data_IF_248773578055
#
_entry.id   IF_248773578055
#
_cell.length_a   1.000
_cell.length_b   1.000
_cell.length_c   1.000
_cell.angle_alpha   90.00
_cell.angle_beta   90.00
_cell.angle_gamma   90.00
#
_symmetry.space_group_name_H-M   'P 1'
#
loop_
_entity.id
_entity.type
_entity.pdbx_description
1 polymer ?
#
# COMPACT_ATOMS: atom_id res chain seq x y z
N UNK A 1 1.05 4.32 13.99
CA UNK A 1 2.67 4.43 13.14
C UNK A 1 1.95 4.28 12.00
N UNK A 2 1.81 3.04 12.00
CA UNK A 2 1.31 2.42 9.70
C UNK A 2 0.03 3.05 9.33
N UNK A 3 -0.65 2.25 10.57
CA UNK A 3 -2.26 2.88 9.81
C UNK A 3 -2.21 4.67 9.80
N UNK A 4 -1.82 5.53 10.58
CA UNK A 4 -1.67 6.90 10.43
C UNK A 4 -1.01 7.09 8.95
N UNK A 5 0.19 6.51 8.10
CA UNK A 5 0.71 6.13 6.82
C UNK A 5 -0.08 5.99 6.13
N UNK A 6 -0.80 4.72 6.01
CA UNK A 6 -1.72 4.61 5.25
C UNK A 6 -3.18 5.20 5.32
N UNK A 7 -3.56 6.24 6.01
CA UNK A 7 -4.60 6.87 6.20
C UNK A 7 -4.24 8.37 5.38
N UNK A 8 -3.05 8.25 5.66
CA UNK A 8 -2.63 9.86 4.67
C UNK A 8 -2.27 9.34 3.18
N UNK A 9 -1.61 8.10 3.25
CA UNK A 9 -1.66 7.77 1.46
C UNK A 9 -2.66 7.89 0.87
N UNK A 10 -3.56 6.79 1.32
CA UNK A 10 -5.37 7.09 0.99
C UNK A 10 -5.94 8.52 1.04
N UNK A 11 -5.74 9.92 1.53
CA UNK A 11 -6.30 10.79 1.47
C UNK A 11 -5.30 11.44 0.47
N UNK A 12 -4.05 11.06 0.00
CA UNK A 12 -3.40 11.74 -0.89
C UNK A 12 -3.58 11.14 -2.21
N UNK A 13 -4.21 9.73 -2.51
CA UNK A 13 -4.56 8.90 -3.68
C UNK A 13 -5.96 9.70 -4.46
N UNK A 14 -7.00 9.80 -3.15
CA UNK A 14 -7.91 10.76 -3.47
C UNK A 14 -7.68 11.77 -3.88
N UNK A 15 -7.10 12.61 -3.21
CA UNK A 15 -6.99 14.02 -3.74
C UNK A 15 -6.11 14.23 -5.34
N UNK A 16 -5.20 12.96 -5.39
CA UNK A 16 -5.32 13.03 -7.10
C UNK A 16 -5.97 12.35 -7.96
N UNK A 17 -6.87 12.01 -7.68
CA UNK A 17 -7.93 11.51 -8.68
C UNK A 17 -7.29 9.93 -8.36
N UNK A 18 -6.56 9.03 -8.10
CA UNK A 18 -6.46 7.49 -7.71
C UNK A 18 -7.68 6.71 -7.38
N UNK A 19 -8.04 5.41 -8.05
CA UNK A 19 -8.80 4.37 -6.90
C UNK A 19 -8.01 3.58 -5.64
N UNK A 20 -6.92 3.04 -6.70
CA UNK A 20 -6.18 2.08 -5.49
C UNK A 20 -4.41 2.45 -6.17
N UNK A 21 -3.79 2.18 -5.02
CA UNK A 21 -2.45 2.00 -5.15
C UNK A 21 -1.72 0.32 -5.17
N UNK A 22 -1.22 -0.14 -5.90
CA UNK A 22 -0.37 -1.07 -5.94
C UNK A 22 1.07 -1.13 -5.18
N UNK A 23 1.14 -1.66 -4.08
CA UNK A 23 2.80 -2.15 -3.17
C UNK A 23 3.25 -3.27 -3.57
N UNK A 24 4.40 -3.09 -3.99
CA UNK A 24 5.31 -4.34 -4.31
C UNK A 24 6.21 -4.60 -3.10
N UNK A 25 6.97 -6.24 -3.14
CA UNK A 25 7.63 -6.11 -2.14
C UNK A 25 9.08 -5.36 -2.08
N UNK A 26 9.65 -4.58 -0.84
CA UNK A 26 10.60 -3.50 -1.15
C UNK A 26 10.13 -2.23 0.09
N UNK A 27 10.94 -0.95 0.07
CA UNK A 27 11.18 -0.10 1.11
C UNK A 27 9.50 0.75 1.61
N UNK A 28 8.56 0.15 0.37
CA UNK A 28 7.76 1.86 0.47
C UNK A 28 6.55 0.42 1.17
N UNK A 29 6.53 -0.29 1.00
CA UNK A 29 5.46 -1.58 1.39
C UNK A 29 5.96 -1.99 3.20
N UNK A 30 7.39 -2.08 3.35
CA UNK A 30 7.74 -1.91 4.50
C UNK A 30 6.99 -0.77 5.42
N UNK A 31 7.60 0.35 4.93
CA UNK A 31 7.30 1.95 5.73
C UNK A 31 6.01 2.06 5.68
N UNK A 32 5.00 1.72 4.88
CA UNK A 32 3.44 1.45 4.66
C UNK A 32 2.75 0.60 5.91
N UNK A 33 2.91 -0.34 6.04
CA UNK A 33 1.86 -1.58 6.82
C UNK A 33 3.05 -2.18 7.20
N UNK A 34 4.53 -2.42 7.58
CA UNK A 34 5.70 -3.27 8.27
C UNK A 34 5.81 -4.35 7.87
N UNK A 35 4.93 -4.92 6.43
CA UNK A 35 5.58 -6.45 5.87
C UNK A 35 6.44 -6.55 5.08
N UNK A 36 7.56 -7.42 5.34
CA UNK A 36 8.72 -7.48 5.09
C UNK A 36 8.41 -8.74 3.79
N UNK A 37 8.54 -8.40 2.84
CA UNK A 37 8.49 -9.93 1.50
C UNK A 37 9.74 -9.43 1.33
N UNK A 38 10.28 -10.51 0.09
CA UNK A 38 11.71 -11.00 -0.32
C UNK A 38 11.25 -10.63 -1.95
N UNK A 39 11.49 -9.99 -2.86
CA UNK A 39 11.30 -9.61 -4.00
C UNK A 39 11.51 -11.15 -4.74
N UNK A 40 10.87 -12.17 -5.55
CA UNK A 40 10.40 -13.13 -6.36
C UNK A 40 10.19 -13.34 -7.40
N UNK A 41 9.78 -14.74 -8.10
CA UNK A 41 9.03 -14.33 -9.03
C UNK A 41 7.83 -14.62 -9.29
N UNK A 42 7.58 -15.31 -7.52
CA UNK A 42 5.97 -14.97 -7.16
C UNK A 42 5.56 -13.96 -6.85
N UNK A 43 4.81 -13.16 -7.38
CA UNK A 43 4.27 -11.66 -7.39
C UNK A 43 3.60 -11.76 -5.75
N UNK A 44 3.51 -10.94 -5.17
CA UNK A 44 2.82 -9.90 -4.09
C UNK A 44 2.51 -8.90 -3.97
N UNK A 45 1.41 -8.50 -4.33
CA UNK A 45 1.26 -7.09 -4.20
C UNK A 45 -0.05 -6.67 -3.45
N UNK A 46 0.39 -5.80 -2.38
CA UNK A 46 -0.81 -5.08 -1.60
C UNK A 46 -1.28 -3.96 -2.46
N UNK A 47 -2.73 -4.11 -2.39
CA UNK A 47 -3.91 -3.05 -3.26
C UNK A 47 -4.52 -2.41 -1.85
N UNK A 48 -4.30 -1.29 -2.58
CA UNK A 48 -4.71 0.09 -1.37
C UNK A 48 -5.53 0.35 -2.12
N UNK A 49 -6.64 0.25 -2.25
CA UNK A 49 -8.13 1.36 -2.55
C UNK A 49 -8.64 2.58 -1.71
N UNK A 50 -8.72 3.23 -2.16
CA UNK A 50 -9.13 4.51 -1.77
C UNK A 50 -10.63 4.61 -0.52
N UNK A 51 -11.70 3.52 -0.95
CA UNK A 51 -12.60 3.15 -0.58
C UNK A 51 -12.69 2.39 0.07
N UNK A 52 -11.92 1.14 0.41
CA UNK A 52 -12.15 -0.01 0.79
C UNK A 52 -11.36 -0.77 1.64
N UNK A 53 -10.90 -1.01 2.55
CA UNK A 53 -9.73 -1.61 3.26
C UNK A 53 -8.78 -2.23 2.44
N UNK A 54 -7.46 -2.36 2.76
CA UNK A 54 -6.29 -3.00 1.94
C UNK A 54 -6.58 -4.67 2.06
N UNK A 55 -5.94 -5.32 0.35
CA UNK A 55 -5.65 -6.57 0.32
C UNK A 55 -4.19 -7.12 -0.05
N UNK A 56 -4.03 -8.32 0.07
CA UNK A 56 -2.69 -8.53 -0.52
C UNK A 56 -3.22 -9.43 -1.23
#
# INVERSE_FOLDING_TARGET
MHADRLHRLVEQAEAHGFDALALVPGPNLFYLTGLSFHLSERPVVVLVPVDRPPAI
#
